data_IF_143210709451
#
_entry.id   IF_143210709451
#
_cell.length_a   1.000
_cell.length_b   1.000
_cell.length_c   1.000
_cell.angle_alpha   90.00
_cell.angle_beta   90.00
_cell.angle_gamma   90.00
#
_symmetry.space_group_name_H-M   'P 1'
#
loop_
_entity.id
_entity.type
_entity.pdbx_description
1 polymer ?
#
# COMPACT_ATOMS: atom_id res chain seq x y z
N UNK A 1 24.77 46.73 -56.33
CA UNK A 1 24.40 45.83 -57.95
C UNK A 1 24.92 44.63 -57.77
N UNK A 2 24.33 43.47 -57.36
CA UNK A 2 22.91 42.87 -57.80
C UNK A 2 22.81 41.76 -56.77
N UNK A 3 21.36 41.63 -55.90
CA UNK A 3 21.74 40.19 -55.43
C UNK A 3 20.79 39.38 -56.37
N UNK A 4 21.01 38.16 -55.94
CA UNK A 4 20.28 36.56 -56.92
C UNK A 4 19.17 36.75 -56.31
N UNK A 5 17.70 37.35 -57.04
CA UNK A 5 16.57 36.91 -56.81
C UNK A 5 16.32 35.81 -56.65
N UNK A 6 15.56 35.36 -55.16
CA UNK A 6 15.03 33.53 -55.01
C UNK A 6 14.29 33.56 -56.16
N UNK A 7 14.46 32.57 -57.03
CA UNK A 7 13.25 32.34 -57.59
C UNK A 7 11.98 31.20 -56.48
N UNK A 8 11.25 31.78 -56.64
CA UNK A 8 9.63 31.00 -56.23
C UNK A 8 9.88 29.92 -57.00
N UNK A 9 10.12 28.69 -56.05
CA UNK A 9 9.31 27.34 -56.97
C UNK A 9 7.77 27.36 -56.94
N UNK A 10 7.13 27.35 -57.85
CA UNK A 10 6.12 26.98 -58.08
C UNK A 10 5.70 25.51 -57.79
N UNK A 11 5.20 25.21 -56.91
CA UNK A 11 4.93 24.32 -56.66
C UNK A 11 3.79 23.38 -57.69
N UNK A 12 4.32 22.37 -58.39
CA UNK A 12 2.70 21.88 -58.99
C UNK A 12 1.94 20.99 -58.42
N UNK A 13 0.74 20.84 -58.89
CA UNK A 13 -0.13 20.12 -57.84
C UNK A 13 0.48 18.52 -58.17
N UNK A 14 1.01 17.83 -59.18
CA UNK A 14 1.64 17.12 -59.23
C UNK A 14 2.51 15.92 -58.31
N UNK A 15 3.08 17.62 -57.90
CA UNK A 15 4.13 17.41 -56.71
C UNK A 15 4.10 17.01 -55.70
N UNK A 16 3.03 18.06 -55.40
CA UNK A 16 1.69 17.77 -53.62
C UNK A 16 1.50 16.24 -53.97
N UNK A 17 0.63 15.90 -55.05
CA UNK A 17 0.06 14.59 -55.07
C UNK A 17 1.27 13.56 -54.85
N UNK A 18 2.48 13.32 -55.37
CA UNK A 18 3.45 12.64 -55.56
C UNK A 18 4.37 12.58 -54.22
N UNK A 19 4.40 13.55 -53.47
CA UNK A 19 4.68 13.59 -52.29
C UNK A 19 3.97 13.00 -51.28
N UNK A 20 2.54 13.14 -51.20
CA UNK A 20 1.34 12.80 -50.40
C UNK A 20 1.53 11.00 -50.57
N UNK A 21 1.38 10.69 -52.00
CA UNK A 21 1.39 9.30 -52.18
C UNK A 21 2.69 8.56 -51.59
N UNK A 22 4.18 9.08 -51.74
CA UNK A 22 5.08 8.67 -51.00
C UNK A 22 4.97 8.68 -49.89
N UNK A 23 4.48 9.97 -48.80
CA UNK A 23 4.42 9.49 -47.55
C UNK A 23 3.36 9.01 -47.26
N UNK A 24 1.94 8.29 -47.84
CA UNK A 24 1.09 7.39 -47.29
C UNK A 24 1.75 5.91 -47.36
N UNK A 25 2.40 5.73 -48.64
CA UNK A 25 3.03 4.45 -48.56
C UNK A 25 4.41 4.17 -47.78
N UNK A 26 5.01 5.19 -47.14
CA UNK A 26 6.27 5.14 -46.51
C UNK A 26 5.58 5.00 -44.83
N UNK A 27 4.75 5.45 -44.48
CA UNK A 27 4.07 5.50 -43.07
C UNK A 27 3.78 4.34 -42.53
N UNK A 28 3.31 3.41 -43.42
CA UNK A 28 2.35 2.43 -42.44
C UNK A 28 3.67 1.72 -41.88
N UNK A 29 4.66 1.36 -42.43
CA UNK A 29 6.06 0.50 -42.62
C UNK A 29 6.34 1.20 -41.16
N UNK A 30 6.37 2.67 -41.46
CA UNK A 30 7.58 3.40 -40.26
C UNK A 30 6.48 3.29 -38.78
N UNK A 31 5.31 3.71 -38.90
CA UNK A 31 4.58 3.17 -37.73
C UNK A 31 4.65 2.14 -37.02
N UNK A 32 4.56 0.55 -37.89
CA UNK A 32 4.84 -0.52 -37.80
C UNK A 32 6.28 -0.66 -36.73
N UNK A 33 7.43 -0.40 -37.19
CA UNK A 33 8.71 -0.31 -36.94
C UNK A 33 8.49 0.21 -35.49
N UNK A 34 7.97 1.73 -35.85
CA UNK A 34 7.88 2.22 -33.90
C UNK A 34 6.68 1.95 -33.10
N UNK A 35 5.87 1.23 -33.49
CA UNK A 35 5.22 0.23 -32.83
C UNK A 35 5.65 -1.08 -32.22
N UNK A 36 5.90 -1.60 -33.08
CA UNK A 36 6.79 -2.75 -32.49
C UNK A 36 8.00 -2.55 -31.53
N UNK A 37 9.05 -1.41 -31.75
CA UNK A 37 9.69 -0.95 -30.54
C UNK A 37 8.81 -0.22 -29.56
N UNK A 38 7.65 -0.10 -29.29
CA UNK A 38 6.60 -0.22 -28.39
C UNK A 38 6.10 -1.48 -27.37
N UNK A 39 6.82 -2.98 -27.62
CA UNK A 39 6.50 -4.09 -27.12
C UNK A 39 7.23 -4.26 -25.63
N UNK A 40 6.95 -4.62 -24.30
CA UNK A 40 7.36 -4.38 -23.04
C UNK A 40 8.17 -5.33 -23.18
N UNK A 41 9.71 -5.33 -24.04
CA UNK A 41 10.37 -5.82 -23.51
C UNK A 41 11.68 -5.81 -22.20
N UNK A 42 10.50 -5.69 -20.88
CA UNK A 42 10.69 -6.22 -19.17
C UNK A 42 10.13 -6.32 -18.74
N UNK A 43 9.62 -7.01 -17.97
CA UNK A 43 8.43 -7.21 -16.93
C UNK A 43 9.19 -6.08 -15.93
N UNK A 44 7.81 -5.15 -15.80
CA UNK A 44 8.34 -3.84 -14.98
C UNK A 44 8.44 -4.66 -13.57
N UNK A 45 9.61 -4.70 -12.73
CA UNK A 45 9.05 -5.49 -11.76
C UNK A 45 8.30 -4.53 -10.50
N UNK A 46 8.21 -3.01 -10.51
CA UNK A 46 7.17 -3.06 -10.23
C UNK A 46 5.30 -3.02 -10.45
N UNK A 47 4.99 -3.38 -11.37
CA UNK A 47 4.27 -3.68 -12.18
C UNK A 47 3.29 -4.82 -11.02
N UNK A 48 1.58 -3.61 -10.76
CA UNK A 48 0.74 -4.83 -10.07
C UNK A 48 1.06 -6.16 -9.96
N UNK A 49 1.09 -7.27 -9.32
CA UNK A 49 0.91 -8.64 -9.59
C UNK A 49 -0.24 -9.45 -9.23
N UNK A 50 -0.82 -10.09 -10.23
CA UNK A 50 -1.98 -10.69 -10.35
C UNK A 50 -1.95 -11.29 -8.62
N UNK A 51 -2.86 -11.26 -7.78
CA UNK A 51 -3.17 -11.82 -6.54
C UNK A 51 -3.93 -13.39 -7.18
N UNK A 52 -3.27 -13.73 -5.90
CA UNK A 52 -3.75 -15.67 -5.81
C UNK A 52 -5.20 -15.90 -5.28
N UNK A 53 -5.79 -14.75 -5.51
CA UNK A 53 -7.17 -14.34 -4.96
C UNK A 53 -7.97 -13.66 -5.34
N UNK A 54 -9.31 -13.56 -6.63
CA UNK A 54 -10.06 -12.21 -6.24
C UNK A 54 -9.96 -11.55 -4.95
N UNK A 55 -9.76 -10.22 -5.28
CA UNK A 55 -10.13 -9.44 -4.25
C UNK A 55 -11.65 -8.73 -3.67
N UNK A 56 -11.65 -9.39 -2.65
CA UNK A 56 -13.38 -9.10 -2.04
C UNK A 56 -13.36 -7.91 -1.60
N UNK A 57 -12.36 -7.27 -1.13
CA UNK A 57 -12.50 -6.09 -0.39
C UNK A 57 -12.05 -4.69 -1.56
N UNK A 58 -12.87 -3.66 -1.34
CA UNK A 58 -12.52 -2.79 -2.94
C UNK A 58 -11.96 -1.88 -2.17
N UNK A 59 -12.04 -1.11 -0.99
CA UNK A 59 -11.48 -0.69 -0.30
C UNK A 59 -10.79 -0.57 1.19
N UNK A 60 -9.54 -0.29 1.85
CA UNK A 60 -9.03 -0.87 3.20
C UNK A 60 -8.83 0.80 3.92
N UNK A 61 -9.02 0.72 4.88
CA UNK A 61 -8.89 1.77 6.26
C UNK A 61 -7.17 1.13 6.64
N UNK A 62 -5.94 1.61 6.30
CA UNK A 62 -5.22 1.39 7.26
C UNK A 62 -4.35 2.42 8.21
N UNK A 63 -4.85 2.26 9.30
CA UNK A 63 -4.11 2.99 10.50
C UNK A 63 -3.00 2.19 11.59
N UNK A 64 -2.01 3.48 11.05
CA UNK A 64 -0.38 2.86 12.01
C UNK A 64 -0.25 4.08 12.83
N UNK A 65 -0.26 3.55 14.17
CA UNK A 65 0.24 4.29 15.08
C UNK A 65 1.49 4.46 15.73
N UNK A 66 2.31 5.38 15.68
CA UNK A 66 3.79 5.07 16.36
C UNK A 66 3.77 5.36 17.68
N UNK A 67 4.08 4.59 18.54
CA UNK A 67 3.88 4.50 20.11
C UNK A 67 2.35 4.01 20.39
N UNK A 68 2.00 3.67 19.31
CA UNK A 68 0.78 3.27 19.97
C UNK A 68 0.44 2.65 21.26
N UNK A 69 -1.23 2.41 21.04
CA UNK A 69 -1.47 1.72 22.80
C UNK A 69 -0.64 -0.10 22.58
N UNK A 70 -0.97 0.11 23.96
CA UNK A 70 -0.02 -1.55 24.20
C UNK A 70 -1.13 -2.66 23.77
N UNK A 71 -0.37 -3.70 23.52
CA UNK A 71 -1.91 -4.48 23.05
C UNK A 71 -2.38 -5.36 24.10
N UNK A 72 -1.31 -5.09 25.56
CA UNK A 72 -1.64 -5.95 26.79
C UNK A 72 -2.49 -4.96 27.07
N UNK A 73 -3.32 -3.76 27.23
CA UNK A 73 -3.78 -2.87 27.61
C UNK A 73 -5.11 -2.69 26.99
N UNK A 74 -5.60 -3.33 26.05
CA UNK A 74 -6.38 -3.12 24.57
C UNK A 74 -7.00 -4.68 24.63
N UNK A 75 -6.85 -5.71 23.85
CA UNK A 75 -7.26 -6.79 23.59
C UNK A 75 -6.85 -8.10 23.94
N UNK A 76 -5.73 -8.07 24.88
CA UNK A 76 -4.75 -9.32 25.11
C UNK A 76 -5.06 -9.33 26.95
N UNK A 77 -5.74 -9.76 27.37
CA UNK A 77 -5.86 -10.07 28.58
C UNK A 77 -5.18 -10.66 29.27
N UNK A 78 -4.27 -10.28 29.93
CA UNK A 78 -2.67 -11.27 30.67
C UNK A 78 -3.43 -11.42 32.10
N UNK A 79 -3.91 -12.07 32.73
CA UNK A 79 -3.89 -12.66 34.23
C UNK A 79 -3.53 -12.30 34.79
N UNK A 80 -1.84 -13.03 34.50
CA UNK A 80 -0.44 -13.08 35.52
C UNK A 80 0.32 -11.59 35.53
N UNK A 81 -0.10 -10.74 34.38
CA UNK A 81 0.21 -9.41 34.69
C UNK A 81 -0.29 -8.62 35.67
N UNK A 82 -1.42 -8.64 36.07
CA UNK A 82 -2.05 -8.24 36.89
C UNK A 82 -1.59 -9.05 38.26
N UNK A 83 -1.32 -10.16 38.50
CA UNK A 83 -0.94 -10.83 39.81
C UNK A 83 0.83 -10.55 40.15
N UNK A 84 1.60 -9.81 38.59
CA UNK A 84 3.17 -9.44 38.70
C UNK A 84 2.87 -7.80 38.97
N UNK A 85 1.95 -7.20 39.22
CA UNK A 85 2.02 -5.84 39.26
C UNK A 85 3.49 -5.45 40.18
N UNK A 86 4.22 -4.30 39.55
CA UNK A 86 5.03 -4.13 40.77
C UNK A 86 6.30 -4.51 41.24
N UNK A 87 6.36 -6.24 40.41
CA UNK A 87 7.50 -6.92 40.48
C UNK A 87 8.55 -6.35 39.80
N UNK A 88 9.71 -6.87 40.20
CA UNK A 88 10.78 -6.51 38.98
C UNK A 88 11.32 -7.56 38.17
N UNK A 89 11.18 -7.43 36.64
CA UNK A 89 11.75 -8.71 36.16
C UNK A 89 13.08 -9.04 36.37
N UNK A 90 13.28 -10.46 35.74
CA UNK A 90 14.87 -10.70 35.91
C UNK A 90 15.63 -9.27 34.91
N UNK A 91 17.14 -9.58 35.03
CA UNK A 91 18.16 -8.92 33.95
C UNK A 91 17.74 -10.09 32.89
N UNK A 92 17.46 -9.25 32.03
CA UNK A 92 16.65 -10.34 30.44
C UNK A 92 15.30 -10.06 29.91
N UNK A 93 14.88 -9.61 28.91
CA UNK A 93 13.61 -9.98 28.15
C UNK A 93 13.19 -8.48 27.01
N UNK A 94 14.35 -7.45 26.64
CA UNK A 94 14.42 -6.14 25.79
C UNK A 94 15.33 -5.77 25.47
N UNK A 95 15.38 -4.35 24.02
CA UNK A 95 16.43 -4.43 24.33
C UNK A 95 17.61 -3.64 25.05
N UNK A 96 17.39 -3.83 26.24
CA UNK A 96 18.37 -3.01 27.65
C UNK A 96 18.32 -4.06 28.63
N UNK A 97 19.48 -4.80 29.10
CA UNK A 97 20.00 -5.80 30.28
C UNK A 97 19.52 -5.08 31.59
N UNK A 98 18.29 -4.29 31.37
CA UNK A 98 17.68 -3.60 32.69
C UNK A 98 16.62 -4.02 33.66
N UNK A 99 16.85 -4.10 34.88
CA UNK A 99 15.64 -4.59 35.66
C UNK A 99 14.79 -3.83 35.24
N UNK A 100 13.34 -4.37 34.77
CA UNK A 100 12.47 -3.56 34.78
C UNK A 100 11.05 -3.90 35.72
N UNK A 101 10.18 -2.50 36.14
CA UNK A 101 9.16 -2.83 36.94
C UNK A 101 8.12 -3.42 35.89
N UNK A 102 7.32 -4.67 36.20
CA UNK A 102 6.18 -5.14 35.57
C UNK A 102 4.93 -4.08 35.87
N UNK A 103 4.43 -3.71 35.40
CA UNK A 103 3.07 -2.84 35.08
C UNK A 103 1.97 -3.77 35.10
N UNK A 104 0.75 -3.50 35.95
CA UNK A 104 -0.52 -3.91 34.99
C UNK A 104 -1.34 -3.63 34.14
N UNK A 105 -1.91 -3.11 33.47
CA UNK A 105 -2.62 -2.58 32.70
C UNK A 105 -3.82 -1.47 33.59
N UNK A 106 -3.45 -0.22 33.11
CA UNK A 106 -4.85 0.49 33.89
C UNK A 106 -5.79 1.18 33.72
N UNK A 107 -6.32 -0.04 32.65
CA UNK A 107 -7.84 -0.48 32.15
C UNK A 107 -8.24 -1.98 33.24
N UNK A 108 -9.72 -1.78 33.53
CA UNK A 108 -10.06 -3.32 33.45
C UNK A 108 -10.60 -4.04 31.91
N UNK A 109 -11.03 -5.12 32.03
CA UNK A 109 -11.26 -6.13 30.91
C UNK A 109 -12.44 -6.52 31.08
N UNK A 110 -13.17 -6.57 30.12
CA UNK A 110 -14.80 -7.03 30.18
C UNK A 110 -14.88 -7.65 28.76
N UNK A 111 -15.86 -8.86 29.26
CA UNK A 111 -16.14 -9.28 27.65
C UNK A 111 -17.37 -8.43 26.91
N UNK A 112 -15.97 -8.91 25.35
CA UNK A 112 -17.41 -7.93 24.34
C UNK A 112 -18.21 -8.70 23.63
N UNK A 113 -18.98 -8.65 23.03
CA UNK A 113 -19.95 -9.06 22.35
C UNK A 113 -20.53 -10.53 23.10
N UNK A 114 -21.51 -11.51 22.30
CA UNK A 114 -21.42 -12.85 22.40
C UNK A 114 -19.86 -13.85 21.96
N UNK A 115 -19.27 -12.95 21.47
CA UNK A 115 -17.52 -13.70 20.82
C UNK A 115 -16.97 -13.84 22.47
N UNK A 116 -17.18 -13.13 23.65
CA UNK A 116 -16.68 -13.19 24.93
C UNK A 116 -15.37 -12.76 24.89
N UNK A 117 -14.78 -11.48 23.91
CA UNK A 117 -13.53 -11.40 24.06
C UNK A 117 -12.82 -10.50 24.97
N UNK A 118 -12.02 -10.65 26.17
CA UNK A 118 -12.10 -9.30 27.10
C UNK A 118 -11.48 -8.45 26.00
N UNK A 119 -12.24 -7.45 26.47
CA UNK A 119 -11.25 -6.09 25.77
C UNK A 119 -11.50 -4.96 26.97
N UNK A 120 -10.53 -4.06 26.87
CA UNK A 120 -9.87 -3.02 27.96
C UNK A 120 -11.36 -2.02 28.03
N UNK A 121 -11.50 -1.56 28.73
CA UNK A 121 -12.61 -0.61 29.56
C UNK A 121 -11.89 1.02 28.35
N UNK A 122 -10.77 0.66 27.86
CA UNK A 122 -10.05 2.14 26.87
C UNK A 122 -11.09 2.10 25.82
N UNK A 123 -11.51 0.83 25.19
CA UNK A 123 -12.25 1.25 24.03
C UNK A 123 -13.75 0.58 24.26
N UNK A 124 -14.61 0.99 25.02
CA UNK A 124 -15.87 0.90 25.30
C UNK A 124 -16.68 0.49 24.19
N UNK A 125 -16.78 1.36 23.35
CA UNK A 125 -17.48 1.49 22.34
C UNK A 125 -16.87 0.04 21.66
N UNK A 126 -16.06 -0.18 20.91
CA UNK A 126 -15.38 -1.13 20.07
C UNK A 126 -15.67 -2.27 20.82
N UNK A 127 -15.81 -2.33 22.19
CA UNK A 127 -16.14 -4.03 22.77
C UNK A 127 -17.88 -3.96 22.63
N UNK A 128 -18.39 -3.32 22.18
CA UNK A 128 -19.52 -4.02 21.90
C UNK A 128 -19.83 -4.56 20.65
N UNK A 129 -18.69 -3.90 19.65
CA UNK A 129 -18.70 -4.79 18.29
C UNK A 129 -17.75 -5.68 18.12
N UNK A 130 -17.46 -6.50 18.62
CA UNK A 130 -16.44 -7.10 18.73
C UNK A 130 -17.08 -8.75 18.02
N UNK A 131 -18.08 -9.19 18.19
CA UNK A 131 -18.95 -9.99 17.06
C UNK A 131 -18.60 -9.62 15.53
N UNK A 132 -18.30 -8.88 15.28
CA UNK A 132 -18.29 -8.08 13.62
C UNK A 132 -16.61 -7.68 13.50
N UNK A 133 -16.15 -7.77 14.09
CA UNK A 133 -14.33 -7.74 14.26
C UNK A 133 -13.70 -8.78 14.42
N UNK A 134 -12.92 -9.10 13.23
CA UNK A 134 -11.79 -10.26 13.28
C UNK A 134 -10.54 -10.20 13.84
N UNK A 135 -10.61 -10.48 15.03
CA UNK A 135 -9.33 -9.61 15.93
C UNK A 135 -8.33 -10.77 15.79
N UNK A 136 -7.08 -10.38 15.18
CA UNK A 136 -6.22 -11.52 14.62
C UNK A 136 -4.97 -11.37 16.00
N UNK A 137 -4.71 -12.62 16.72
CA UNK A 137 -3.79 -12.80 17.86
C UNK A 137 -2.70 -13.54 17.31
N UNK A 138 -1.28 -13.26 16.90
CA UNK A 138 -0.05 -13.28 16.65
C UNK A 138 0.59 -13.61 17.52
N UNK A 139 1.25 -14.70 17.69
CA UNK A 139 1.88 -15.38 19.00
C UNK A 139 3.68 -14.44 19.08
#
# INVERSE_FOLDING_TARGET
MNSPISKTRSTHRREVLRSLVAGSLMMPGLLSELLAESEPTVSDPLAPKVPHFPARAKQVIFVFSNGGVSHMDTFDYKPELFKADGKQTGIGGGLSNQQRKLLKPLWDFKPGGECGTLVSDLFPHLRRQMDDICLIKSL
#
